data_IF_918913049286
#
_entry.id   IF_918913049286
#
_cell.length_a   1.000
_cell.length_b   1.000
_cell.length_c   1.000
_cell.angle_alpha   90.00
_cell.angle_beta   90.00
_cell.angle_gamma   90.00
#
_symmetry.space_group_name_H-M   'P 1'
#
loop_
_entity.id
_entity.type
_entity.pdbx_description
1 polymer ?
#
# COMPACT_ATOMS: atom_id res chain seq x y z
N UNK A 1 -0.28 20.77 -4.96
CA UNK A 1 0.66 20.09 -5.13
C UNK A 1 0.64 18.75 -4.94
N UNK A 2 0.22 18.06 -3.77
CA UNK A 2 0.56 16.45 -4.04
C UNK A 2 -0.93 15.94 -5.05
N UNK A 3 -2.26 16.26 -5.37
CA UNK A 3 -2.91 15.77 -6.58
C UNK A 3 -2.52 15.81 -6.98
N UNK A 4 -1.18 16.87 -7.91
CA UNK A 4 -0.88 16.87 -9.10
C UNK A 4 0.64 16.64 -9.39
N UNK A 5 1.29 16.55 -8.32
CA UNK A 5 2.66 16.21 -8.38
C UNK A 5 3.41 16.18 -9.18
N UNK A 6 2.82 14.98 -10.65
CA UNK A 6 3.76 14.76 -11.61
C UNK A 6 3.43 16.29 -12.54
N UNK A 7 2.70 16.70 -12.44
CA UNK A 7 2.53 18.13 -13.29
C UNK A 7 3.07 19.03 -12.95
N UNK A 8 3.18 19.13 -11.34
CA UNK A 8 4.36 20.32 -10.88
C UNK A 8 5.65 19.72 -11.08
N UNK A 9 6.18 18.74 -11.14
CA UNK A 9 7.84 18.22 -11.38
C UNK A 9 7.82 17.73 -12.63
N UNK A 10 7.03 17.76 -13.70
CA UNK A 10 7.42 17.73 -14.90
C UNK A 10 8.38 18.06 -15.20
N UNK A 11 8.77 19.31 -15.21
CA UNK A 11 10.48 20.17 -15.97
C UNK A 11 11.47 19.36 -15.48
N UNK A 12 11.22 18.65 -14.16
CA UNK A 12 12.28 17.39 -13.74
C UNK A 12 12.37 16.23 -14.31
N UNK A 13 11.32 15.52 -14.34
CA UNK A 13 10.54 14.05 -14.56
C UNK A 13 10.55 13.60 -15.73
N UNK A 14 9.66 14.73 -16.46
CA UNK A 14 9.34 14.74 -17.62
C UNK A 14 9.64 13.47 -18.74
N UNK A 15 11.18 13.98 -18.67
CA UNK A 15 11.94 12.81 -19.69
C UNK A 15 12.03 11.37 -18.97
N UNK A 16 12.13 11.14 -17.35
CA UNK A 16 12.44 9.76 -17.26
C UNK A 16 11.02 9.19 -17.24
N UNK A 17 11.64 8.01 -17.35
CA UNK A 17 10.57 6.71 -17.45
C UNK A 17 9.74 6.51 -16.32
N UNK A 18 8.81 5.64 -16.24
CA UNK A 18 7.64 5.26 -14.68
C UNK A 18 8.74 4.62 -13.77
N UNK A 19 10.00 3.78 -13.99
CA UNK A 19 10.46 3.55 -14.08
C UNK A 19 11.79 4.00 -12.96
N UNK A 20 12.20 5.12 -13.36
CA UNK A 20 13.53 5.87 -12.85
C UNK A 20 12.62 6.63 -11.89
N UNK A 21 11.17 7.00 -11.07
CA UNK A 21 10.70 7.52 -10.24
C UNK A 21 10.66 6.16 -9.25
N UNK A 22 10.32 6.61 -7.71
CA UNK A 22 9.74 5.48 -6.79
C UNK A 22 8.54 6.42 -6.34
N UNK A 23 7.47 5.65 -6.82
CA UNK A 23 5.57 5.89 -6.85
C UNK A 23 5.39 5.82 -5.26
N UNK A 24 5.31 6.75 -4.18
CA UNK A 24 4.48 6.68 -3.02
C UNK A 24 3.00 5.63 -3.11
N UNK A 25 3.04 4.74 -2.53
CA UNK A 25 1.53 3.73 -2.43
C UNK A 25 1.53 3.25 -1.27
N UNK A 26 -0.13 2.60 -1.09
CA UNK A 26 -0.67 1.86 -0.59
C UNK A 26 -0.61 0.68 -0.44
N UNK A 27 -0.83 -0.13 0.73
CA UNK A 27 -0.78 -1.43 0.63
C UNK A 27 -1.93 -2.26 1.23
N UNK A 28 -2.91 -2.83 0.56
CA UNK A 28 -4.31 -3.29 0.68
C UNK A 28 -5.08 -2.22 0.78
N UNK A 29 -4.96 -1.36 -0.16
CA UNK A 29 -5.43 0.13 -0.56
C UNK A 29 -7.08 0.44 -0.09
N UNK A 30 -7.82 -0.49 -0.40
CA UNK A 30 -9.45 -0.57 -0.15
C UNK A 30 -9.84 -1.15 0.93
N UNK A 31 -9.18 -0.87 2.11
CA UNK A 31 -9.42 -1.44 3.33
C UNK A 31 -10.72 -0.39 4.05
N UNK A 32 -10.15 0.83 3.81
CA UNK A 32 -10.96 1.77 4.51
C UNK A 32 -12.34 1.00 4.98
N UNK A 33 -13.07 0.92 4.34
CA UNK A 33 -14.34 0.75 4.29
C UNK A 33 -15.32 -0.69 4.40
N UNK A 34 -13.73 -1.60 4.69
CA UNK A 34 -14.43 -2.89 4.91
C UNK A 34 -15.55 -3.47 5.78
N UNK A 35 -16.61 -4.38 4.82
CA UNK A 35 -17.38 -4.88 5.72
C UNK A 35 -17.39 -5.68 7.02
N UNK A 36 -18.45 -6.51 7.81
CA UNK A 36 -17.72 -7.06 8.66
C UNK A 36 -18.49 -8.47 7.98
N UNK A 37 -18.15 -8.56 7.13
CA UNK A 37 -18.18 -10.02 5.98
C UNK A 37 -17.19 -10.63 5.65
N UNK A 38 -17.06 -11.55 5.76
CA UNK A 38 -15.39 -12.36 5.75
C UNK A 38 -15.98 -12.68 4.15
N UNK A 39 -14.95 -12.29 3.28
CA UNK A 39 -14.60 -12.53 1.66
C UNK A 39 -14.61 -14.05 1.54
N UNK A 40 -15.82 -14.75 0.58
CA UNK A 40 -15.31 -15.97 0.07
C UNK A 40 -14.17 -16.70 -0.68
N UNK A 41 -13.56 -17.49 0.36
CA UNK A 41 -11.98 -17.89 0.38
C UNK A 41 -10.86 -16.53 0.68
N UNK A 42 -11.71 -16.03 2.33
CA UNK A 42 -10.54 -15.45 3.13
C UNK A 42 -9.08 -15.71 2.70
N UNK A 43 -8.55 -15.06 2.77
CA UNK A 43 -7.14 -14.81 2.54
C UNK A 43 -6.20 -15.27 4.18
N UNK A 44 -5.53 -16.75 3.69
CA UNK A 44 -4.53 -16.85 4.79
C UNK A 44 -4.96 -17.35 5.94
N UNK A 45 -6.27 -17.99 5.85
CA UNK A 45 -7.31 -19.38 6.76
C UNK A 45 -6.79 -20.48 6.19
N UNK A 46 -6.60 -21.24 7.17
CA UNK A 46 -6.12 -22.43 6.76
C UNK A 46 -8.13 -22.77 6.28
N UNK A 47 -8.66 -23.92 5.16
CA UNK A 47 -10.02 -23.25 4.24
C UNK A 47 -10.76 -24.33 5.16
N UNK A 48 -10.38 -24.89 6.41
CA UNK A 48 -11.05 -25.14 7.56
C UNK A 48 -11.48 -24.38 8.42
N UNK A 49 -10.52 -23.53 8.65
CA UNK A 49 -11.31 -22.15 9.76
C UNK A 49 -11.89 -21.29 8.92
N UNK A 50 -11.51 -21.17 7.73
CA UNK A 50 -11.89 -20.43 6.64
C UNK A 50 -14.07 -20.87 6.80
N UNK A 51 -14.05 -21.78 6.63
CA UNK A 51 -15.38 -22.42 6.80
C UNK A 51 -15.73 -22.58 8.13
N UNK A 52 -15.13 -23.10 9.17
CA UNK A 52 -15.88 -23.30 10.42
C UNK A 52 -16.59 -21.59 11.18
N UNK A 53 -15.53 -20.45 10.10
CA UNK A 53 -16.30 -18.71 10.38
C UNK A 53 -17.47 -18.84 9.80
N UNK A 54 -17.34 -19.14 7.99
CA UNK A 54 -18.31 -19.23 7.41
C UNK A 54 -19.66 -20.20 7.81
N UNK A 55 -19.60 -21.27 8.61
CA UNK A 55 -20.87 -21.99 8.74
C UNK A 55 -21.42 -21.83 10.56
N UNK A 56 -20.49 -21.71 11.73
CA UNK A 56 -21.17 -21.86 12.74
C UNK A 56 -21.08 -20.21 13.59
N UNK A 57 -21.00 -19.49 12.47
CA UNK A 57 -20.78 -17.71 13.05
C UNK A 57 -21.69 -16.57 12.69
N UNK A 58 -23.15 -17.25 12.67
CA UNK A 58 -24.17 -16.37 11.58
C UNK A 58 -24.64 -15.68 12.61
N UNK A 59 -24.77 -15.70 14.04
CA UNK A 59 -25.14 -14.90 14.77
C UNK A 59 -23.45 -13.37 15.49
N UNK A 60 -22.67 -14.40 15.16
CA UNK A 60 -21.49 -13.52 15.70
C UNK A 60 -20.54 -12.53 15.15
N UNK A 61 -20.93 -12.73 13.46
CA UNK A 61 -21.01 -12.06 12.41
C UNK A 61 -20.62 -10.27 12.64
N UNK A 62 -21.41 -9.67 13.56
CA UNK A 62 -21.43 -8.61 14.04
C UNK A 62 -20.07 -8.55 15.23
N UNK A 63 -19.77 -9.19 16.02
CA UNK A 63 -19.04 -8.83 16.86
C UNK A 63 -17.49 -9.45 16.79
N UNK A 64 -17.67 -11.00 15.98
CA UNK A 64 -16.00 -11.14 15.31
C UNK A 64 -15.95 -10.41 14.03
N UNK A 65 -16.99 -10.12 13.29
CA UNK A 65 -16.60 -9.53 11.65
C UNK A 65 -15.81 -7.66 12.60
N UNK A 66 -16.14 -7.47 13.72
CA UNK A 66 -15.98 -5.95 13.97
C UNK A 66 -14.15 -6.12 14.65
N UNK A 67 -14.09 -7.57 15.20
CA UNK A 67 -12.21 -7.63 15.49
C UNK A 67 -11.71 -7.87 14.19
N UNK A 68 -12.31 -8.86 13.18
CA UNK A 68 -11.68 -9.33 12.28
C UNK A 68 -11.25 -8.01 11.36
N UNK A 69 -11.98 -6.88 11.43
CA UNK A 69 -12.16 -5.36 10.29
C UNK A 69 -11.03 -5.01 11.29
N UNK A 70 -10.92 -5.01 12.33
CA UNK A 70 -9.64 -3.92 13.40
C UNK A 70 -8.80 -5.07 12.64
N UNK A 71 -8.51 -5.98 12.68
CA UNK A 71 -7.19 -7.05 11.95
C UNK A 71 -6.72 -6.95 10.67
N UNK A 72 -7.61 -6.52 9.66
CA UNK A 72 -7.98 -6.48 8.66
C UNK A 72 -7.45 -4.99 8.34
N UNK A 73 -8.13 -3.58 8.56
CA UNK A 73 -7.79 -2.51 8.21
C UNK A 73 -6.40 -1.84 8.06
N UNK A 74 -6.03 -1.72 6.78
CA UNK A 74 -4.60 -1.16 6.27
C UNK A 74 -4.73 0.26 6.33
N UNK A 75 -6.06 0.83 5.98
CA UNK A 75 -5.70 2.14 5.44
C UNK A 75 -6.95 2.88 6.13
N UNK A 76 -7.25 4.37 6.53
CA UNK A 76 -8.46 4.67 7.04
C UNK A 76 -8.46 5.75 6.11
N UNK A 77 -7.88 6.12 4.72
CA UNK A 77 -8.42 6.86 3.67
C UNK A 77 -8.74 6.21 2.39
N UNK A 78 -10.02 6.41 1.93
CA UNK A 78 -10.26 5.90 0.66
C UNK A 78 -9.12 6.14 -0.80
N UNK A 79 -10.11 5.52 -1.57
CA UNK A 79 -9.08 5.69 -2.79
C UNK A 79 -8.93 7.54 -3.25
N UNK A 80 -10.09 8.32 -3.69
CA UNK A 80 -9.84 9.63 -3.64
C UNK A 80 -9.12 10.71 -2.31
N UNK A 81 -9.27 9.88 -1.26
CA UNK A 81 -8.20 10.63 -0.52
C UNK A 81 -6.49 10.21 -0.19
N UNK A 82 -6.80 9.33 -0.39
CA UNK A 82 -5.02 8.37 -0.79
C UNK A 82 -4.88 9.10 -2.27
N UNK A 83 -5.15 9.37 -3.38
CA UNK A 83 -5.02 9.95 -4.60
C UNK A 83 -4.58 11.72 -4.58
N UNK A 84 -5.39 12.50 -3.62
CA UNK A 84 -5.33 13.88 -3.12
C UNK A 84 -4.05 13.83 -2.45
N UNK A 85 -3.80 13.06 -1.07
CA UNK A 85 -2.58 12.58 -0.85
C UNK A 85 -1.25 12.13 -1.77
N UNK A 86 -1.42 12.37 -2.50
CA UNK A 86 -0.23 11.96 -3.83
C UNK A 86 0.20 10.67 -3.90
N UNK A 87 -0.54 9.72 -3.82
CA UNK A 87 -0.14 8.21 -3.90
C UNK A 87 -0.50 8.12 -5.30
N UNK A 88 0.61 7.28 -5.90
CA UNK A 88 0.70 6.92 -7.17
C UNK A 88 0.59 4.97 -7.46
N UNK A 89 0.83 4.55 -6.36
CA UNK A 89 0.94 3.39 -6.86
C UNK A 89 0.06 2.80 -6.06
N UNK A 90 -1.53 1.56 -6.29
CA UNK A 90 -1.97 0.57 -5.59
C UNK A 90 -2.31 -0.24 -5.31
N UNK A 91 -1.95 -0.95 -4.36
CA UNK A 91 -2.10 -2.12 -4.41
C UNK A 91 -3.99 -2.43 -4.04
N UNK A 92 -4.14 -2.95 -5.40
CA UNK A 92 -5.56 -2.85 -5.66
C UNK A 92 -6.04 -4.76 -5.15
N UNK A 93 -6.75 -5.14 -4.30
CA UNK A 93 -7.06 -6.29 -3.89
C UNK A 93 -8.67 -6.53 -4.52
N UNK A 94 -8.90 -7.13 -5.41
CA UNK A 94 -10.05 -7.86 -5.38
C UNK A 94 -10.15 -9.36 -5.51
N UNK A 95 -11.92 -9.65 -5.27
CA UNK A 95 -12.42 -11.43 -5.81
C UNK A 95 -13.52 -10.93 -6.09
N UNK A 96 -14.02 -12.40 -6.58
CA UNK A 96 -15.03 -12.46 -6.94
C UNK A 96 -16.08 -13.39 -6.20
N UNK A 97 -16.80 -13.16 -5.13
CA UNK A 97 -17.54 -13.07 -4.03
C UNK A 97 -19.04 -12.97 -4.27
N UNK A 98 -19.84 -13.32 -3.17
CA UNK A 98 -21.34 -12.87 -3.18
C UNK A 98 -21.43 -11.73 -2.28
N UNK A 99 -22.59 -10.46 -2.71
CA UNK A 99 -22.51 -9.52 -2.07
C UNK A 99 -22.36 -9.14 -0.42
N UNK A 100 -21.71 -8.65 0.54
CA UNK A 100 -21.68 -8.35 1.66
C UNK A 100 -22.88 -8.73 2.64
N UNK A 101 -24.08 -8.54 2.30
CA UNK A 101 -25.12 -9.15 2.75
C UNK A 101 -25.51 -10.15 2.51
N UNK A 102 -25.87 -11.08 3.39
CA UNK A 102 -26.09 -12.72 3.45
C UNK A 102 -27.45 -12.42 3.01
N UNK A 103 -28.48 -11.33 3.33
CA UNK A 103 -29.93 -11.81 2.51
C UNK A 103 -30.03 -11.66 1.41
N UNK A 104 -29.06 -11.09 0.77
CA UNK A 104 -28.87 -10.22 -0.74
C UNK A 104 -28.61 -11.60 -1.75
N UNK A 105 -29.98 -12.09 -2.63
CA UNK A 105 -29.42 -12.94 -3.40
C UNK A 105 -29.36 -12.81 -5.10
N UNK A 106 -28.35 -11.25 -5.05
CA UNK A 106 -27.80 -10.48 -5.67
C UNK A 106 -26.39 -11.48 -6.80
N UNK A 107 -26.33 -11.97 -7.86
CA UNK A 107 -25.23 -12.80 -8.24
C UNK A 107 -23.98 -11.85 -7.85
N UNK A 108 -23.13 -13.14 -7.79
CA UNK A 108 -21.62 -12.76 -7.36
C UNK A 108 -21.02 -11.80 -8.04
N UNK A 109 -20.29 -10.57 -7.76
CA UNK A 109 -19.18 -9.55 -8.21
C UNK A 109 -18.02 -9.33 -7.71
N UNK A 110 -17.50 -8.53 -8.34
CA UNK A 110 -15.77 -8.18 -7.68
C UNK A 110 -15.97 -7.60 -6.65
N UNK A 111 -15.52 -7.74 -5.39
CA UNK A 111 -15.35 -6.80 -3.83
C UNK A 111 -14.04 -6.94 -4.08
N UNK A 112 -12.99 -5.60 -3.32
CA UNK A 112 -12.08 -5.11 -2.86
C UNK A 112 -12.24 -6.19 -1.56
N UNK A 113 -10.85 -7.00 -1.45
CA UNK A 113 -10.23 -7.49 -0.15
C UNK A 113 -9.51 -7.35 1.01
N UNK A 114 -9.78 -7.46 2.20
CA UNK A 114 -8.36 -7.99 2.89
C UNK A 114 -9.08 -8.96 3.91
N UNK A 115 -8.76 -10.03 3.84
CA UNK A 115 -9.85 -10.99 4.59
C UNK A 115 -11.16 -10.95 4.88
N UNK A 116 -11.81 -9.44 4.83
CA UNK A 116 -13.38 -9.49 4.85
C UNK A 116 -13.35 -8.27 3.27
N UNK A 117 -14.61 -9.10 3.14
CA UNK A 117 -14.79 -7.59 1.14
C UNK A 117 -15.24 -6.85 1.64
N UNK A 118 -14.86 -5.64 0.85
CA UNK A 118 -15.57 -4.09 1.04
C UNK A 118 -16.66 -3.94 1.13
N UNK A 119 -17.47 -3.09 1.37
CA UNK A 119 -18.57 -2.63 1.55
C UNK A 119 -19.36 -2.12 0.06
N UNK A 120 -18.43 -2.29 -0.64
CA UNK A 120 -18.93 -1.76 -2.04
C UNK A 120 -18.35 -2.74 -3.30
N UNK A 121 -19.05 -2.45 -4.17
CA UNK A 121 -18.23 -3.72 -5.46
C UNK A 121 -16.92 -2.53 -6.29
N UNK A 122 -16.00 -3.52 -6.40
CA UNK A 122 -14.58 -2.82 -6.87
C UNK A 122 -14.72 -1.61 -7.69
N UNK A 123 -15.51 -1.62 -9.02
CA UNK A 123 -15.47 -0.81 -9.70
C UNK A 123 -16.42 0.22 -9.37
N UNK A 124 -16.57 0.78 -8.16
CA UNK A 124 -17.24 2.02 -7.11
C UNK A 124 -15.67 2.76 -7.21
N UNK A 125 -14.63 1.63 -6.45
CA UNK A 125 -13.49 2.78 -6.32
C UNK A 125 -12.53 3.04 -7.62
N UNK A 126 -12.49 2.25 -8.43
CA UNK A 126 -11.98 2.36 -9.93
C UNK A 126 -12.60 3.86 -10.40
N UNK A 127 -14.28 4.14 -10.14
CA UNK A 127 -14.39 5.05 -10.89
C UNK A 127 -14.12 6.41 -10.18
N UNK A 128 -13.81 6.29 -8.96
CA UNK A 128 -12.73 7.30 -7.91
C UNK A 128 -11.71 7.16 -8.88
N UNK A 129 -11.20 6.33 -9.20
CA UNK A 129 -9.62 6.40 -9.12
C UNK A 129 -10.00 7.56 -10.82
N UNK A 130 -10.80 6.73 -11.77
CA UNK A 130 -10.91 7.72 -13.27
C UNK A 130 -11.35 9.33 -13.29
N UNK A 131 -12.27 9.12 -12.04
CA UNK A 131 -12.16 11.28 -11.72
C UNK A 131 -11.37 11.74 -11.14
N UNK A 132 -10.66 11.01 -10.69
CA UNK A 132 -9.01 11.60 -10.08
C UNK A 132 -8.52 11.91 -11.40
N UNK A 133 -8.59 11.17 -12.00
CA UNK A 133 -7.31 10.88 -13.61
C UNK A 133 -8.09 12.38 -14.47
N UNK A 134 -9.48 12.43 -14.54
CA UNK A 134 -9.71 13.47 -15.51
C UNK A 134 -9.79 14.34 -14.71
N UNK A 135 -9.82 14.57 -13.44
CA UNK A 135 -9.73 16.00 -12.59
C UNK A 135 -7.89 16.21 -12.68
N UNK A 136 -7.31 15.70 -13.03
CA UNK A 136 -5.81 15.39 -12.65
C UNK A 136 -4.97 15.25 -14.09
N UNK A 137 -4.85 15.64 -15.54
CA UNK A 137 -4.91 15.14 -16.77
C UNK A 137 -3.20 15.11 -16.88
N UNK A 138 -2.33 15.35 -15.41
CA UNK A 138 -0.78 15.40 -15.75
C UNK A 138 -0.46 13.78 -14.90
N UNK A 139 -1.24 13.07 -14.45
CA UNK A 139 -1.12 12.53 -13.15
C UNK A 139 -1.01 10.77 -13.56
N UNK A 140 -0.32 10.02 -13.28
CA UNK A 140 -0.23 9.10 -13.62
C UNK A 140 -0.49 7.68 -12.93
N UNK A 141 -0.99 6.72 -12.37
CA UNK A 141 -1.46 5.91 -11.45
C UNK A 141 -1.14 4.50 -12.01
N UNK A 142 -0.01 3.41 -11.16
CA UNK A 142 0.23 2.86 -11.25
C UNK A 142 -1.12 1.40 -10.70
N UNK A 143 -1.53 0.65 -11.29
CA UNK A 143 -2.58 0.01 -10.20
C UNK A 143 -2.17 -1.87 -10.20
N UNK A 144 -2.40 -1.99 -8.90
CA UNK A 144 -1.83 -3.32 -9.09
C UNK A 144 -3.34 -4.42 -8.78
N UNK A 145 -3.72 -5.06 -9.61
CA UNK A 145 -4.55 -5.70 -9.25
C UNK A 145 -4.57 -7.57 -9.28
N UNK A 146 -4.76 -7.75 -7.64
CA UNK A 146 -4.57 -9.28 -7.35
C UNK A 146 -5.36 -9.49 -6.48
N UNK A 147 -5.95 -10.98 -5.76
CA UNK A 147 -6.37 -11.14 -4.85
C UNK A 147 -5.89 -10.78 -4.11
N UNK A 148 -4.66 -11.15 -3.48
CA UNK A 148 -4.02 -11.56 -2.14
C UNK A 148 -2.67 -10.90 -2.16
N UNK A 149 -1.76 -10.17 -3.16
CA UNK A 149 -0.46 -9.30 -3.71
C UNK A 149 -0.02 -10.81 -3.93
N UNK A 150 -0.32 -11.32 -4.36
CA UNK A 150 0.51 -12.62 -5.17
C UNK A 150 0.84 -12.23 -6.55
N UNK A 151 2.05 -11.67 -7.12
CA UNK A 151 2.06 -11.41 -8.63
C UNK A 151 2.34 -12.69 -9.96
N UNK A 152 2.00 -13.77 -8.93
CA UNK A 152 2.45 -15.02 -9.92
C UNK A 152 1.58 -15.83 -10.14
N UNK A 153 0.61 -16.12 -8.67
CA UNK A 153 -0.54 -16.57 -8.86
C UNK A 153 -1.55 -16.81 -9.79
N UNK A 154 -1.97 -17.79 -10.03
CA UNK A 154 -2.86 -18.44 -11.19
C UNK A 154 -4.34 -19.17 -11.17
N UNK A 155 -4.92 -19.32 -12.31
CA UNK A 155 -6.22 -19.67 -12.06
C UNK A 155 -7.04 -19.85 -10.58
N UNK A 156 -7.40 -20.83 -10.15
CA UNK A 156 -8.31 -20.92 -8.47
C UNK A 156 -7.34 -20.13 -7.77
N UNK A 157 -5.80 -20.93 -7.62
CA UNK A 157 -5.16 -19.38 -6.34
C UNK A 157 -5.55 -18.52 -6.16
N UNK A 158 -5.28 -17.62 -7.61
CA UNK A 158 -5.69 -16.40 -7.59
C UNK A 158 -7.24 -15.65 -7.73
N UNK A 159 -7.85 -16.52 -7.99
CA UNK A 159 -9.27 -15.80 -8.12
C UNK A 159 -10.71 -17.69 -8.18
N UNK A 160 -11.06 -18.10 -7.01
CA UNK A 160 -11.50 -19.05 -6.46
C UNK A 160 -12.62 -18.02 -7.32
N UNK A 161 -13.86 -19.61 -7.76
CA UNK A 161 -14.99 -19.20 -8.32
C UNK A 161 -15.06 -18.47 -9.11
N UNK A 162 -14.16 -17.75 -10.05
CA UNK A 162 -14.26 -16.74 -11.35
C UNK A 162 -13.95 -17.44 -12.64
N UNK A 163 -14.84 -17.97 -13.32
CA UNK A 163 -13.92 -18.54 -14.44
C UNK A 163 -13.01 -17.56 -15.20
N UNK A 164 -12.57 -17.94 -16.79
CA UNK A 164 -11.97 -16.27 -17.34
C UNK A 164 -12.82 -16.06 -18.14
N UNK A 165 -14.21 -16.26 -18.03
CA UNK A 165 -15.54 -15.39 -18.40
C UNK A 165 -15.25 -13.94 -17.72
N UNK A 166 -15.77 -14.56 -16.57
CA UNK A 166 -16.00 -13.58 -14.98
C UNK A 166 -14.88 -12.77 -15.08
N UNK A 167 -13.34 -12.76 -15.46
CA UNK A 167 -12.30 -12.29 -15.12
C UNK A 167 -12.07 -11.40 -16.10
N UNK A 168 -12.11 -11.83 -17.41
CA UNK A 168 -12.37 -10.78 -18.84
C UNK A 168 -13.70 -10.00 -19.20
N UNK A 169 -14.86 -10.32 -18.46
CA UNK A 169 -15.69 -9.36 -18.06
C UNK A 169 -15.82 -8.21 -17.33
N UNK A 170 -15.08 -8.44 -16.12
CA UNK A 170 -14.23 -7.49 -15.39
C UNK A 170 -13.16 -6.84 -15.55
N UNK A 171 -12.30 -7.12 -16.43
CA UNK A 171 -11.09 -6.34 -17.30
C UNK A 171 -11.61 -5.76 -18.33
N UNK A 172 -13.33 -6.61 -19.30
CA UNK A 172 -14.25 -5.20 -20.06
C UNK A 172 -14.55 -4.47 -19.33
N UNK A 173 -15.04 -4.38 -18.06
CA UNK A 173 -15.28 -3.08 -17.71
C UNK A 173 -14.38 -2.15 -17.36
N UNK A 174 -13.25 -2.91 -16.72
CA UNK A 174 -11.92 -1.52 -16.28
C UNK A 174 -11.68 -0.78 -17.50
N UNK A 175 -11.34 -1.52 -18.97
CA UNK A 175 -10.91 -1.31 -20.12
C UNK A 175 -12.16 -0.06 -20.67
N UNK A 176 -13.77 -0.16 -20.75
CA UNK A 176 -14.64 0.69 -20.67
C UNK A 176 -14.25 1.92 -19.80
N UNK A 177 -14.23 1.47 -18.93
CA UNK A 177 -14.53 2.76 -17.49
C UNK A 177 -12.75 3.49 -18.06
N UNK A 178 -11.48 3.14 -18.51
CA UNK A 178 -10.39 3.81 -18.27
C UNK A 178 -10.28 4.05 -19.73
N UNK A 179 -11.48 3.88 -20.92
CA UNK A 179 -11.05 4.38 -22.34
C UNK A 179 -10.10 5.29 -22.60
N UNK A 180 -9.13 5.68 -23.30
CA UNK A 180 -8.53 6.67 -23.68
C UNK A 180 -7.26 6.87 -22.65
N UNK A 181 -6.96 6.28 -21.95
CA UNK A 181 -6.78 6.32 -20.50
C UNK A 181 -5.01 5.11 -20.28
N UNK A 182 -5.47 3.84 -20.93
CA UNK A 182 -4.67 2.41 -20.46
C UNK A 182 -3.45 3.03 -21.03
N UNK A 183 -2.48 2.82 -20.32
CA UNK A 183 -1.11 2.45 -21.20
C UNK A 183 -0.63 1.30 -22.18
N UNK A 184 -0.22 1.24 -22.79
CA UNK A 184 0.07 -0.04 -23.99
C UNK A 184 1.44 -0.18 -24.03
N UNK A 185 2.46 0.72 -24.04
CA UNK A 185 4.14 0.81 -24.29
C UNK A 185 4.80 -0.49 -23.08
N UNK A 186 6.35 0.16 -23.64
CA UNK A 186 7.24 -0.11 -22.75
C UNK A 186 7.51 0.87 -21.36
N UNK A 187 7.46 0.35 -20.22
CA UNK A 187 7.37 1.24 -19.26
C UNK A 187 8.79 1.96 -18.78
N UNK A 188 9.88 1.03 -19.15
CA UNK A 188 11.05 1.85 -18.76
C UNK A 188 11.92 2.31 -20.55
N UNK A 189 10.77 2.43 -21.54
CA UNK A 189 11.22 3.27 -22.90
C UNK A 189 10.14 4.42 -23.03
N UNK A 190 9.08 4.51 -22.09
CA UNK A 190 8.41 5.38 -22.40
C UNK A 190 8.56 6.52 -21.04
N UNK A 191 8.67 7.73 -21.60
CA UNK A 191 9.11 8.68 -20.60
C UNK A 191 7.33 9.37 -19.89
N UNK A 192 7.58 10.32 -18.78
CA UNK A 192 6.59 10.44 -18.17
C UNK A 192 5.69 11.84 -19.11
N UNK A 193 6.53 12.36 -20.02
CA UNK A 193 6.16 13.23 -20.67
C UNK A 193 5.50 12.41 -22.18
N UNK A 194 5.65 11.51 -22.59
CA UNK A 194 5.36 10.89 -23.84
C UNK A 194 3.89 10.19 -23.00
N UNK A 195 3.72 9.61 -21.92
CA UNK A 195 2.71 9.17 -21.14
C UNK A 195 1.57 9.94 -21.00
N UNK A 196 1.73 11.47 -20.60
CA UNK A 196 0.96 12.65 -20.39
C UNK A 196 0.42 13.25 -21.72
N UNK A 197 1.45 13.48 -22.88
CA UNK A 197 1.26 13.85 -24.13
C UNK A 197 0.13 13.00 -24.84
N UNK A 198 0.13 11.55 -24.79
CA UNK A 198 -0.72 10.72 -24.93
C UNK A 198 -1.82 10.35 -24.55
N UNK A 199 -2.05 11.18 -22.94
CA UNK A 199 -2.98 10.33 -22.20
C UNK A 199 -3.03 9.10 -21.55
N UNK A 200 -1.65 8.91 -21.78
CA UNK A 200 -1.97 7.06 -21.60
C UNK A 200 -1.03 7.47 -19.91
N UNK A 201 -2.27 7.28 -19.21
CA UNK A 201 -1.80 7.84 -17.75
C UNK A 201 -2.48 6.63 -16.56
N UNK A 202 -2.89 5.58 -16.80
CA UNK A 202 -3.23 4.28 -16.31
C UNK A 202 -2.59 3.24 -16.51
N UNK A 203 -0.91 2.48 -15.79
CA UNK A 203 -0.39 1.58 -16.13
C UNK A 203 -1.23 0.57 -15.11
N UNK A 204 -1.57 -0.86 -15.66
CA UNK A 204 -2.34 -1.65 -15.13
C UNK A 204 -1.38 -3.06 -14.85
N UNK A 205 -0.98 -3.68 -14.02
CA UNK A 205 -0.36 -4.28 -13.60
C UNK A 205 -1.45 -5.68 -13.12
N UNK A 206 -1.65 -6.95 -13.92
CA UNK A 206 -2.96 -7.94 -13.69
C UNK A 206 -1.96 -9.13 -13.24
N UNK A 207 -2.92 -10.02 -11.66
CA UNK A 207 -2.30 -10.92 -11.56
C UNK A 207 -3.51 -11.77 -12.52
N UNK A 208 -3.01 -13.06 -12.69
CA UNK A 208 -3.72 -14.21 -13.40
C UNK A 208 -3.98 -13.76 -14.89
N UNK A 209 -2.67 -12.87 -15.56
CA UNK A 209 -2.87 -12.38 -16.74
C UNK A 209 -3.73 -13.09 -18.11
N UNK A 210 -3.19 -14.12 -17.96
CA UNK A 210 -4.08 -14.85 -19.30
C UNK A 210 -4.85 -15.20 -19.02
N UNK A 211 -5.52 -15.40 -17.80
CA UNK A 211 -7.07 -15.81 -17.87
C UNK A 211 -7.81 -14.57 -17.84
N UNK A 212 -7.11 -13.56 -16.91
CA UNK A 212 -7.96 -12.53 -16.80
C UNK A 212 -7.95 -11.36 -17.63
N UNK A 213 -6.99 -11.36 -18.86
CA UNK A 213 -7.11 -10.13 -20.04
C UNK A 213 -7.86 -11.47 -20.86
N UNK A 214 -7.52 -12.39 -21.31
CA UNK A 214 -7.42 -13.29 -22.56
C UNK A 214 -6.19 -13.79 -22.79
N UNK A 215 -5.32 -13.17 -22.71
CA UNK A 215 -3.79 -13.16 -22.85
C UNK A 215 -2.92 -13.06 -24.15
N UNK A 216 -2.74 -11.25 -23.83
CA UNK A 216 -2.50 -10.49 -25.00
C UNK A 216 -2.58 -9.01 -25.30
N UNK A 217 -2.98 -8.81 -24.16
CA UNK A 217 -4.20 -7.40 -24.36
C UNK A 217 -2.99 -6.58 -24.15
N UNK A 218 -2.81 -5.55 -24.98
CA UNK A 218 -1.61 -4.27 -24.70
C UNK A 218 -2.28 -3.71 -23.51
N UNK A 219 -3.37 -3.65 -22.87
CA UNK A 219 -3.35 -2.45 -21.65
C UNK A 219 -2.97 -2.74 -20.40
N UNK A 220 -2.86 -4.43 -20.68
CA UNK A 220 -2.11 -4.80 -19.02
C UNK A 220 -0.89 -5.67 -19.35
N UNK A 221 0.07 -5.20 -17.86
CA UNK A 221 1.09 -6.03 -17.58
C UNK A 221 0.93 -7.31 -16.92
N UNK A 222 1.77 -8.26 -17.52
CA UNK A 222 1.76 -9.63 -16.68
C UNK A 222 2.62 -8.93 -15.46
N UNK A 223 1.82 -9.05 -13.70
CA UNK A 223 2.21 -8.68 -12.86
C UNK A 223 3.56 -9.83 -12.41
N UNK A 224 3.52 -11.29 -13.06
CA UNK A 224 4.31 -11.65 -12.53
C UNK A 224 6.02 -11.84 -13.39
N UNK A 225 5.77 -11.00 -14.30
CA UNK A 225 7.16 -10.61 -15.50
C UNK A 225 7.52 -9.31 -14.72
N UNK A 226 6.59 -8.26 -14.62
CA UNK A 226 5.99 -6.67 -14.58
C UNK A 226 6.48 -6.24 -13.23
N UNK A 227 6.35 -6.90 -12.12
CA UNK A 227 6.45 -6.48 -11.00
C UNK A 227 7.46 -7.56 -10.39
N UNK A 228 8.28 -6.89 -9.35
CA UNK A 228 9.39 -7.36 -8.73
C UNK A 228 9.29 -7.52 -6.85
N UNK A 229 7.99 -8.07 -6.43
CA UNK A 229 7.52 -7.52 -5.00
C UNK A 229 8.89 -8.12 -3.75
N UNK A 230 8.92 -6.97 -3.61
CA UNK A 230 10.01 -7.68 -2.19
C UNK A 230 9.22 -7.05 -0.81
N UNK A 231 8.20 -8.69 -0.45
CA UNK A 231 8.11 -8.78 1.25
C UNK A 231 8.92 -8.45 2.22
N UNK A 232 9.44 -7.37 2.33
CA UNK A 232 10.49 -6.63 3.73
C UNK A 232 9.84 -6.27 4.84
N UNK A 233 8.80 -6.78 4.83
CA UNK A 233 7.22 -6.01 5.76
C UNK A 233 7.99 -6.68 7.62
N UNK A 234 8.74 -5.35 8.01
CA UNK A 234 9.02 -5.73 8.94
C UNK A 234 8.10 -6.57 10.18
N UNK A 235 8.60 -7.01 11.11
CA UNK A 235 7.89 -7.27 12.54
C UNK A 235 8.03 -6.76 13.41
N UNK A 236 6.89 -6.39 14.01
CA UNK A 236 7.14 -5.10 15.27
C UNK A 236 7.35 -6.22 16.54
N UNK A 237 7.98 -7.37 16.47
CA UNK A 237 8.59 -7.68 17.12
C UNK A 237 10.21 -7.75 17.21
N UNK A 238 10.75 -7.46 16.31
CA UNK A 238 12.19 -7.14 16.43
C UNK A 238 12.45 -5.84 15.24
N UNK A 239 12.45 -4.89 15.63
CA UNK A 239 12.53 -3.43 15.35
C UNK A 239 14.01 -3.07 14.35
N UNK A 240 15.01 -3.92 15.73
CA UNK A 240 16.26 -3.45 15.17
C UNK A 240 16.75 -4.11 13.90
N UNK A 241 15.98 -5.67 13.60
CA UNK A 241 16.12 -6.71 12.61
C UNK A 241 16.03 -5.63 11.42
N UNK A 242 14.61 -5.29 11.53
CA UNK A 242 13.61 -4.47 10.77
C UNK A 242 14.34 -3.12 9.60
N UNK A 243 14.62 -2.12 10.74
CA UNK A 243 16.02 -1.18 10.67
C UNK A 243 16.85 -2.23 9.79
N UNK A 244 17.69 -2.50 10.14
CA UNK A 244 18.80 -2.97 9.26
C UNK A 244 18.18 -3.89 7.67
N UNK A 245 17.37 -4.42 8.11
CA UNK A 245 16.93 -5.01 6.89
C UNK A 245 16.53 -4.12 5.22
N UNK A 246 15.84 -3.44 6.15
CA UNK A 246 15.39 -1.71 5.16
C UNK A 246 16.92 -1.16 4.83
N UNK A 247 17.59 -1.07 5.72
CA UNK A 247 18.91 -0.20 5.18
C UNK A 247 19.97 -0.27 4.21
N UNK A 248 19.75 -2.22 4.63
CA UNK A 248 20.24 -2.76 3.35
C UNK A 248 19.28 -3.11 1.79
N UNK A 249 17.87 -3.17 1.74
CA UNK A 249 16.80 -2.80 1.04
C UNK A 249 17.16 -1.80 0.21
N UNK A 250 17.56 -0.73 0.92
CA UNK A 250 17.73 0.64 0.22
C UNK A 250 19.37 1.08 -0.24
N UNK A 251 20.12 0.70 0.31
CA UNK A 251 21.28 0.66 -0.49
C UNK A 251 21.17 -0.29 -1.64
N UNK A 252 20.80 -1.04 -1.45
CA UNK A 252 20.73 -2.23 -2.89
C UNK A 252 19.93 -1.77 -4.07
N UNK A 253 19.01 -0.75 -3.72
CA UNK A 253 17.77 -0.24 -4.42
C UNK A 253 18.36 0.12 -5.99
N UNK A 254 19.43 1.30 -6.06
CA UNK A 254 19.74 1.51 -6.96
C UNK A 254 20.40 0.73 -8.24
N UNK A 255 21.15 -0.39 -7.52
CA UNK A 255 21.26 -1.23 -8.54
C UNK A 255 20.46 -2.01 -8.96
N UNK A 256 19.41 -2.78 -8.12
CA UNK A 256 18.18 -3.53 -8.22
C UNK A 256 17.55 -2.92 -9.38
N UNK A 257 17.36 -1.58 -9.16
CA UNK A 257 16.18 -0.79 -10.14
C UNK A 257 16.99 -0.62 -11.92
N UNK A 258 18.34 -0.44 -11.66
CA UNK A 258 19.00 -0.90 -12.74
C UNK A 258 18.70 -1.62 -13.58
N UNK A 259 18.89 -2.93 -12.61
CA UNK A 259 19.03 -4.52 -13.44
C UNK A 259 17.50 -5.01 -14.00
N UNK A 260 16.29 -4.29 -12.85
CA UNK A 260 15.18 -4.48 -12.83
C UNK A 260 14.20 -3.43 -13.94
N UNK A 261 14.97 -2.10 -14.52
CA UNK A 261 14.43 -1.46 -15.36
C UNK A 261 14.67 -2.06 -17.18
N UNK A 262 16.11 -2.40 -16.76
CA UNK A 262 16.57 -3.19 -17.92
C UNK A 262 15.87 -4.09 -18.47
N UNK A 263 15.11 -4.79 -17.75
CA UNK A 263 13.34 -5.81 -17.78
C UNK A 263 12.43 -5.40 -18.12
N UNK A 264 12.17 -4.23 -17.94
CA UNK A 264 10.96 -3.48 -17.62
C UNK A 264 10.12 -4.27 -16.69
N UNK A 265 10.52 -3.70 -15.59
CA UNK A 265 10.43 -4.93 -14.24
C UNK A 265 10.33 -3.54 -13.54
N UNK A 266 8.95 -2.95 -12.71
CA UNK A 266 9.00 -2.35 -11.69
C UNK A 266 9.66 -2.93 -9.99
N UNK A 267 10.14 -2.46 -9.64
CA UNK A 267 10.90 -2.49 -8.26
C UNK A 267 10.01 -2.28 -7.35
N UNK A 268 9.15 -2.75 -6.46
CA UNK A 268 7.78 -2.54 -5.54
C UNK A 268 8.60 -3.37 -4.28
N UNK A 269 8.55 -2.37 -3.11
CA UNK A 269 8.96 -2.99 -1.84
C UNK A 269 8.31 -2.41 -0.80
N UNK A 270 7.75 -3.73 0.15
CA UNK A 270 6.65 -3.66 1.42
C UNK A 270 7.13 -3.01 2.37
N UNK A 271 6.45 -1.82 2.77
CA UNK A 271 6.93 -1.27 4.22
C UNK A 271 5.63 -1.55 5.14
N UNK A 272 4.38 -2.65 4.81
CA UNK A 272 3.86 -2.58 5.64
C UNK A 272 3.71 -3.83 6.44
N UNK A 273 3.14 -4.50 7.06
CA UNK A 273 3.21 -6.24 7.65
C UNK A 273 2.08 -6.20 8.55
N UNK A 274 2.65 -7.47 8.61
CA UNK A 274 1.29 -7.92 10.00
C UNK A 274 2.13 -7.77 11.40
N UNK A 275 1.22 -8.06 12.54
CA UNK A 275 1.61 -7.91 13.77
C UNK A 275 1.86 -9.62 14.06
N UNK A 276 2.72 -9.93 15.01
CA UNK A 276 3.00 -10.81 15.38
C UNK A 276 1.87 -11.81 15.81
N UNK A 277 2.04 -13.47 16.03
CA UNK A 277 0.81 -13.77 16.41
C UNK A 277 0.45 -13.60 17.93
N UNK A 278 1.61 -13.63 18.82
CA UNK A 278 1.30 -13.08 20.00
C UNK A 278 0.36 -11.78 19.90
N UNK A 279 0.52 -10.57 19.38
CA UNK A 279 -0.42 -9.53 19.61
C UNK A 279 -1.97 -9.54 19.06
N UNK A 280 -1.78 -10.92 18.38
CA UNK A 280 -2.88 -10.99 17.47
C UNK A 280 -3.78 -11.82 18.74
N UNK A 281 -3.37 -12.51 19.26
CA UNK A 281 -3.62 -13.83 20.33
C UNK A 281 -4.11 -13.04 21.68
N UNK A 282 -3.32 -12.07 22.32
CA UNK A 282 -3.29 -11.27 23.01
C UNK A 282 -5.12 -10.26 22.83
N UNK A 283 -5.02 -10.00 21.61
CA UNK A 283 -6.14 -8.97 21.35
C UNK A 283 -7.44 -9.98 21.27
N UNK A 284 -7.58 -11.13 20.79
CA UNK A 284 -8.61 -11.94 20.83
C UNK A 284 -8.69 -12.06 22.34
N UNK A 285 -7.65 -12.36 23.10
CA UNK A 285 -8.09 -12.76 24.53
C UNK A 285 -8.71 -11.24 24.91
N UNK A 286 -7.88 -9.93 25.18
CA UNK A 286 -8.58 -8.55 25.52
C UNK A 286 -10.05 -8.11 25.17
N UNK A 287 -10.45 -8.54 23.99
CA UNK A 287 -12.06 -8.46 23.33
C UNK A 287 -12.54 -9.52 23.77
N UNK A 288 -12.49 -10.58 24.16
CA UNK A 288 -13.46 -11.57 24.81
C UNK A 288 -13.09 -11.24 25.94
N UNK A 289 -12.34 -10.40 26.81
CA UNK A 289 -12.45 -10.15 28.35
C UNK A 289 -11.61 -11.00 29.23
N UNK A 290 -11.25 -12.28 28.41
CA UNK A 290 -10.45 -13.39 29.44
C UNK A 290 -8.97 -12.81 29.84
N UNK A 291 -8.61 -11.66 28.92
CA UNK A 291 -7.11 -11.29 28.36
C UNK A 291 -6.23 -10.22 29.79
N UNK A 292 -7.28 -9.88 30.49
CA UNK A 292 -6.88 -8.79 31.79
C UNK A 292 -5.28 -8.15 31.23
N UNK A 293 -4.58 -7.64 32.41
CA UNK A 293 -3.19 -7.49 32.51
C UNK A 293 -2.38 -8.44 32.20
N UNK A 294 -2.62 -10.18 32.24
CA UNK A 294 -1.67 -10.64 31.72
C UNK A 294 -1.84 -11.23 30.29
N UNK A 295 -2.49 -10.99 29.16
CA UNK A 295 -2.42 -10.78 28.26
C UNK A 295 -1.68 -9.54 27.38
N UNK A 296 -2.22 -8.44 27.78
CA UNK A 296 -1.33 -7.03 27.74
C UNK A 296 0.30 -7.15 28.20
N UNK A 297 0.36 -7.64 29.55
CA UNK A 297 2.00 -8.20 29.37
C UNK A 297 2.24 -9.08 28.58
N UNK A 298 2.08 -10.35 27.91
CA UNK A 298 2.08 -10.59 27.18
C UNK A 298 2.44 -10.52 25.48
N UNK A 299 1.52 -9.68 25.43
CA UNK A 299 1.97 -8.83 24.26
C UNK A 299 3.32 -8.09 24.13
N UNK A 300 3.09 -7.08 25.24
CA UNK A 300 3.81 -5.96 25.36
C UNK A 300 5.28 -6.78 25.22
N UNK A 301 5.51 -7.75 26.22
CA UNK A 301 7.16 -8.35 25.55
C UNK A 301 7.46 -8.76 24.45
N UNK A 302 6.87 -9.14 23.55
CA UNK A 302 6.21 -9.69 22.13
C UNK A 302 6.81 -8.84 21.46
N UNK A 303 6.84 -7.41 21.79
CA UNK A 303 7.39 -6.34 20.97
C UNK A 303 8.83 -5.98 21.00
N UNK A 304 9.19 -6.67 22.06
CA UNK A 304 10.77 -6.81 21.95
C UNK A 304 10.78 -5.01 22.76
N UNK A 305 10.43 -4.09 23.00
CA UNK A 305 10.86 -2.81 23.23
C UNK A 305 11.17 -2.60 25.01
N UNK A 306 12.16 -2.15 25.17
CA UNK A 306 12.51 -1.71 26.48
C UNK A 306 11.68 -1.23 26.86
N UNK A 307 11.59 -1.63 28.62
CA UNK A 307 10.75 -1.16 29.77
C UNK A 307 8.76 -0.91 29.14
N UNK A 308 8.57 -1.43 28.46
CA UNK A 308 7.25 -1.48 27.74
C UNK A 308 6.66 -2.74 28.21
N UNK A 309 5.63 -2.62 29.37
CA UNK A 309 4.85 -3.49 29.80
C UNK A 309 3.78 -3.40 30.13
N UNK A 310 2.89 -2.77 29.62
CA UNK A 310 1.27 -2.68 29.82
C UNK A 310 1.03 -2.07 28.21
N UNK A 311 1.49 -2.26 27.34
CA UNK A 311 1.10 -1.50 26.10
C UNK A 311 0.89 -3.04 24.77
N UNK A 312 -0.18 -3.16 24.30
CA UNK A 312 -0.38 -3.87 23.23
C UNK A 312 -0.79 -2.98 22.14
N UNK A 313 -0.42 -3.22 20.82
CA UNK A 313 -1.31 -2.37 19.87
C UNK A 313 -2.17 -3.28 19.25
N UNK A 314 -3.89 -3.32 19.68
CA UNK A 314 -4.39 -4.26 19.71
C UNK A 314 -5.03 -4.39 18.46
N UNK A 315 -5.03 -3.37 17.23
CA UNK A 315 -5.26 -3.32 15.47
C UNK A 315 -4.19 -3.35 14.71
N UNK A 316 -4.61 -3.27 13.62
CA UNK A 316 -3.75 -3.61 12.54
C UNK A 316 -3.24 -2.52 12.10
N UNK A 317 -3.69 -1.49 11.89
CA UNK A 317 -3.28 0.15 12.08
C UNK A 317 -2.52 0.62 13.26
N UNK A 318 -2.80 0.05 14.60
CA UNK A 318 -1.90 0.29 15.69
C UNK A 318 -0.52 -0.35 15.76
N UNK A 319 -0.50 -1.29 15.09
CA UNK A 319 0.86 -2.00 14.56
C UNK A 319 1.84 -1.62 13.63
N UNK A 320 0.89 -0.79 12.85
CA UNK A 320 1.09 -0.20 11.47
C UNK A 320 2.06 1.12 11.76
N UNK A 321 1.18 1.50 12.88
CA UNK A 321 1.30 3.31 13.42
C UNK A 321 2.89 3.18 14.54
N UNK A 322 3.11 1.96 15.01
CA UNK A 322 4.09 1.71 15.99
C UNK A 322 5.19 1.40 14.94
N UNK A 323 5.03 0.80 14.12
CA UNK A 323 6.17 0.33 12.63
C UNK A 323 6.24 1.60 12.56
N UNK A 324 5.57 2.42 11.76
CA UNK A 324 6.05 3.62 10.91
C UNK A 324 6.66 4.84 11.63
N UNK A 325 6.46 4.50 13.03
CA UNK A 325 7.38 5.37 14.04
C UNK A 325 8.56 5.41 14.17
N UNK A 326 8.60 3.88 14.29
CA UNK A 326 10.39 3.25 14.00
C UNK A 326 10.72 3.32 13.05
N UNK A 327 10.45 3.65 12.10
CA UNK A 327 10.75 3.31 10.30
C UNK A 327 10.75 4.61 9.82
N UNK A 328 10.64 5.73 9.87
CA UNK A 328 10.64 6.95 9.44
C UNK A 328 11.95 7.02 9.07
N UNK A 329 13.17 6.98 10.21
CA UNK A 329 14.40 7.03 9.80
C UNK A 329 15.20 6.50 8.44
N UNK A 330 14.78 5.12 8.51
CA UNK A 330 14.47 4.34 7.39
C UNK A 330 14.26 5.03 5.73
N UNK A 331 13.32 5.66 5.69
CA UNK A 331 12.57 6.47 4.90
C UNK A 331 13.52 7.46 4.60
N UNK A 332 14.39 7.73 5.71
CA UNK A 332 14.67 9.20 5.71
C UNK A 332 16.25 9.55 5.05
N UNK A 333 16.60 7.60 5.03
CA UNK A 333 18.27 7.50 4.51
C UNK A 333 18.82 8.05 3.45
N UNK A 334 18.18 7.85 1.91
CA UNK A 334 18.04 8.67 0.87
C UNK A 334 18.39 9.73 0.96
N UNK A 335 17.50 10.81 1.61
CA UNK A 335 17.45 12.21 1.52
C UNK A 335 18.56 12.46 2.05
N UNK A 336 19.15 12.02 3.54
CA UNK A 336 20.66 12.37 4.57
C UNK A 336 21.58 12.17 4.36
N UNK A 337 21.22 10.85 3.00
CA UNK A 337 23.32 10.28 2.71
C UNK A 337 22.49 9.78 1.48
N UNK A 338 22.39 11.07 0.63
CA UNK A 338 22.52 10.83 -1.30
C UNK A 338 23.91 10.07 -1.08
N UNK A 339 23.82 9.04 -2.36
CA UNK A 339 24.96 8.39 -3.27
C UNK A 339 24.83 7.41 -2.21
N UNK A 340 24.79 6.65 -1.09
CA UNK A 340 24.73 5.49 -0.23
C UNK A 340 23.58 4.84 0.00
N UNK A 341 22.04 5.23 -0.53
CA UNK A 341 20.76 4.62 -0.20
C UNK A 341 20.15 5.01 -1.19
N UNK A 342 19.48 4.47 -1.86
CA UNK A 342 18.27 5.05 -3.26
C UNK A 342 16.95 4.23 -2.95
N UNK A 343 15.66 5.10 -3.25
CA UNK A 343 14.21 4.39 -3.34
C UNK A 343 14.20 3.46 -4.68
N UNK A 344 13.53 2.70 -4.32
CA UNK A 344 12.90 1.11 -5.18
C UNK A 344 11.83 2.05 -6.07
N UNK A 345 11.47 1.44 -6.88
CA UNK A 345 10.46 1.89 -7.89
C UNK A 345 9.06 2.10 -7.69
N UNK A 346 9.18 1.77 -6.27
CA UNK A 346 7.41 1.94 -5.48
C UNK A 346 7.59 1.52 -4.24
N UNK A 347 7.50 1.93 -3.16
CA UNK A 347 7.09 2.10 -1.94
C UNK A 347 5.67 2.00 -1.25
N UNK A 348 5.19 1.02 -0.94
CA UNK A 348 3.74 0.69 -0.32
C UNK A 348 3.76 0.10 1.11
N UNK A 349 2.92 0.71 1.69
CA UNK A 349 2.94 1.08 3.23
C UNK A 349 1.08 1.29 3.74
N UNK A 350 1.29 1.22 4.80
CA UNK A 350 0.07 0.93 5.96
C UNK A 350 -0.06 2.41 6.09
N UNK A 351 -1.50 2.69 6.66
CA UNK A 351 -1.66 4.00 7.25
C UNK A 351 -1.22 5.38 6.98
N UNK A 352 -1.33 5.28 5.38
CA UNK A 352 -1.40 6.61 4.81
C UNK A 352 -2.37 7.75 5.42
N UNK A 353 -2.09 8.92 5.83
CA UNK A 353 -3.08 9.78 6.24
C UNK A 353 -2.93 11.32 5.32
N UNK A 354 -3.75 11.92 6.23
CA UNK A 354 -3.77 13.12 5.39
C UNK A 354 -2.54 14.04 4.75
N UNK A 355 -2.75 14.59 3.86
CA UNK A 355 -1.75 15.08 3.12
C UNK A 355 -0.12 14.64 2.94
N UNK A 356 -0.72 13.00 2.51
CA UNK A 356 0.65 12.34 2.02
C UNK A 356 1.47 11.62 3.31
N UNK A 357 1.53 11.92 4.76
CA UNK A 357 1.68 11.42 5.98
C UNK A 357 1.81 10.21 5.83
N UNK A 358 2.13 9.49 6.87
CA UNK A 358 1.99 8.00 7.61
C UNK A 358 2.20 8.31 9.26
N UNK A 359 0.76 8.09 8.86
CA UNK A 359 0.69 7.86 11.12
C UNK A 359 1.49 7.13 11.76
N UNK A 360 2.49 8.49 12.69
CA UNK A 360 3.20 7.70 13.50
C UNK A 360 2.92 7.45 14.53
N UNK A 361 1.84 8.45 15.52
CA UNK A 361 0.97 8.67 16.67
C UNK A 361 0.22 9.62 17.11
N UNK A 362 -0.02 9.52 18.67
CA UNK A 362 -0.76 10.81 18.93
C UNK A 362 -0.26 11.36 20.31
N UNK A 363 0.36 12.71 19.82
CA UNK A 363 1.40 13.51 21.02
C UNK A 363 0.31 14.75 21.43
N UNK A 364 0.45 14.98 22.70
CA UNK A 364 -0.59 16.22 23.33
C UNK A 364 -1.91 15.97 22.64
N UNK A 365 -2.39 14.99 22.32
CA UNK A 365 -3.99 14.82 21.53
C UNK A 365 -3.95 15.31 20.35
N UNK A 366 -2.79 15.69 19.29
CA UNK A 366 -3.08 15.70 18.06
C UNK A 366 -2.41 14.33 17.32
N UNK A 367 -2.66 14.26 16.35
CA UNK A 367 -2.26 13.13 15.14
C UNK A 367 -1.02 14.09 14.68
N UNK A 368 0.03 12.46 14.98
CA UNK A 368 1.52 12.98 14.32
C UNK A 368 1.49 12.14 13.26
N UNK A 369 2.39 12.22 12.18
CA UNK A 369 2.71 11.87 11.10
C UNK A 369 4.04 11.77 10.60
N UNK A 370 4.54 11.55 9.82
CA UNK A 370 5.99 11.24 8.85
C UNK A 370 5.50 12.10 7.56
N UNK A 371 6.49 13.15 6.75
CA UNK A 371 5.82 13.31 5.54
C UNK A 371 6.06 12.70 4.37
N UNK A 372 5.61 11.21 4.47
CA UNK A 372 5.96 9.66 3.35
C UNK A 372 5.93 10.21 1.89
N UNK A 373 4.83 11.21 1.42
CA UNK A 373 4.72 11.24 0.17
C UNK A 373 5.98 12.52 -0.54
N UNK A 374 6.01 13.92 0.62
CA UNK A 374 7.24 14.73 0.97
C UNK A 374 8.58 13.84 0.31
N UNK A 375 8.88 13.00 0.99
CA UNK A 375 10.31 12.34 1.00
C UNK A 375 10.24 11.63 -0.14
N UNK A 376 9.62 11.10 -0.80
CA UNK A 376 9.52 10.05 -1.88
C UNK A 376 9.66 11.40 -3.14
N UNK A 377 8.92 12.44 -3.27
CA UNK A 377 9.01 13.52 -4.25
C UNK A 377 10.13 13.97 -3.96
N UNK A 378 10.55 14.23 -2.75
CA UNK A 378 11.85 14.94 -2.84
C UNK A 378 13.37 14.36 -3.60
N UNK A 379 13.21 13.15 -2.89
CA UNK A 379 13.98 11.93 -3.86
C UNK A 379 13.85 12.11 -5.13
N UNK A 380 12.67 11.75 -5.99
CA UNK A 380 13.14 12.01 -6.91
C UNK A 380 13.10 13.32 -8.31
N UNK A 381 13.25 14.10 -7.27
CA UNK A 381 13.62 15.69 -7.70
C UNK A 381 15.22 15.07 -7.65
N UNK A 382 15.48 14.98 -6.60
CA UNK A 382 16.73 15.02 -6.10
C UNK A 382 17.73 14.28 -6.89
N UNK A 383 16.68 13.09 -7.23
CA UNK A 383 17.72 12.14 -8.15
C UNK A 383 17.47 12.96 -9.84
N UNK A 384 16.55 12.93 -10.09
CA UNK A 384 16.31 13.39 -11.86
C UNK A 384 16.98 14.61 -11.97
N UNK A 385 17.55 15.63 -10.50
CA UNK A 385 18.20 16.29 -11.35
C UNK A 385 19.81 16.15 -10.93
N UNK A 386 20.17 15.08 -10.33
CA UNK A 386 21.31 14.59 -10.51
C UNK A 386 21.92 14.65 -11.71
N UNK A 387 20.97 14.41 -13.05
CA UNK A 387 21.89 14.07 -14.47
C UNK A 387 21.78 15.53 -15.39
N UNK A 388 20.62 16.04 -15.20
CA UNK A 388 20.84 17.18 -16.06
C UNK A 388 20.36 18.64 -14.79
N UNK A 389 21.15 19.36 -14.76
CA UNK A 389 20.78 20.72 -13.71
C UNK A 389 20.03 21.35 -14.30
N UNK A 390 18.55 21.76 -13.74
CA UNK A 390 17.73 22.77 -14.34
C UNK A 390 17.39 23.98 -12.80
N UNK A 391 17.39 25.10 -13.21
CA UNK A 391 17.21 26.03 -12.18
C UNK A 391 15.95 25.31 -11.91
N UNK A 392 15.23 24.63 -12.31
CA UNK A 392 13.67 24.33 -11.53
C UNK A 392 14.22 23.35 -10.23
N UNK A 393 15.36 22.78 -10.18
CA UNK A 393 15.67 21.62 -9.47
C UNK A 393 15.72 22.33 -7.79
N UNK A 394 16.08 23.69 -8.00
CA UNK A 394 16.53 24.32 -6.49
C UNK A 394 15.35 24.72 -5.80
N UNK A 395 14.77 25.62 -6.52
CA UNK A 395 13.17 25.59 -6.36
C UNK A 395 12.42 24.57 -5.97
N UNK A 396 12.46 23.78 -6.72
CA UNK A 396 11.37 22.10 -6.11
C UNK A 396 11.95 21.78 -4.83
N UNK A 397 13.21 21.48 -4.89
CA UNK A 397 13.55 21.01 -3.84
C UNK A 397 13.73 21.92 -2.02
N UNK A 398 13.79 23.29 -2.66
CA UNK A 398 13.04 23.73 -0.98
C UNK A 398 11.71 24.09 -0.95
N UNK A 399 10.79 23.48 -1.95
CA UNK A 399 9.67 23.70 -1.85
C UNK A 399 9.06 22.58 -1.04
N UNK A 400 9.67 21.22 -1.69
CA UNK A 400 9.48 19.88 -0.70
C UNK A 400 10.50 19.50 0.69
N UNK A 401 11.49 20.50 0.83
CA UNK A 401 12.04 20.40 2.08
C UNK A 401 11.24 21.45 2.74
N UNK A 402 10.28 22.24 2.13
CA UNK A 402 9.81 23.48 2.89
C UNK A 402 8.59 22.78 4.07
N UNK A 403 7.90 22.13 3.29
CA UNK A 403 6.80 21.27 3.19
C UNK A 403 6.60 20.23 3.66
N UNK A 404 7.93 19.84 3.85
CA UNK A 404 8.29 18.31 4.63
C UNK A 404 8.54 18.60 6.43
N UNK A 405 9.25 19.54 6.39
CA UNK A 405 9.84 19.97 7.53
C UNK A 405 8.16 20.78 8.39
N UNK A 406 7.24 21.69 7.91
CA UNK A 406 6.21 21.50 8.27
C UNK A 406 4.71 21.27 8.52
N UNK A 407 5.18 20.06 7.46
CA UNK A 407 4.36 18.50 8.37
C UNK A 407 4.38 17.56 8.62
N UNK A 408 5.65 16.67 8.91
CA UNK A 408 5.95 16.04 9.59
C UNK A 408 7.81 15.42 9.02
N UNK A 409 8.69 16.23 9.94
CA UNK A 409 10.09 15.64 8.99
C UNK A 409 10.02 14.79 10.51
N UNK A 410 11.36 13.77 10.17
CA UNK A 410 11.39 12.80 11.03
C UNK A 410 11.35 13.04 12.44
N UNK A 411 10.67 12.59 13.23
CA UNK A 411 10.87 12.62 14.73
C UNK A 411 9.58 11.53 15.74
N UNK A 412 11.15 11.65 16.18
CA UNK A 412 10.72 10.24 17.73
C UNK A 412 10.63 11.21 19.13
N UNK A 413 9.76 10.48 20.05
CA UNK A 413 9.18 11.22 21.36
C UNK A 413 9.18 10.14 22.02
N UNK A 414 8.99 10.39 23.54
CA UNK A 414 9.39 9.59 24.30
C UNK A 414 7.57 9.01 24.82
N UNK A 415 7.03 8.38 24.55
CA UNK A 415 5.54 7.59 25.00
C UNK A 415 5.91 6.28 25.15
N UNK A 416 6.58 5.60 26.26
CA UNK A 416 6.28 4.49 26.54
C UNK A 416 4.93 3.91 26.85
N UNK A 417 4.05 4.40 27.39
CA UNK A 417 2.82 4.14 27.62
C UNK A 417 2.14 3.66 25.99
N UNK A 418 2.86 3.63 25.05
CA UNK A 418 2.34 3.38 23.93
C UNK A 418 3.17 2.82 22.82
N UNK A 419 4.36 2.64 23.37
CA UNK A 419 5.82 1.44 23.17
C UNK A 419 6.43 2.55 21.98
N UNK A 420 6.46 3.72 22.28
CA UNK A 420 7.68 4.69 21.74
C UNK A 420 8.29 5.27 22.54
N UNK A 421 9.42 4.43 22.21
CA UNK A 421 11.11 5.50 22.79
C UNK A 421 12.01 6.43 21.74
N UNK A 422 12.34 7.59 22.11
CA UNK A 422 13.20 8.43 20.93
C UNK A 422 14.60 7.55 20.93
N UNK A 423 15.29 6.82 21.35
CA UNK A 423 16.63 6.35 21.97
C UNK A 423 16.43 4.55 21.08
N UNK A 424 15.63 4.19 20.35
CA UNK A 424 15.44 2.51 20.09
C UNK A 424 14.86 3.01 18.57
N UNK A 425 14.42 1.96 18.22
CA UNK A 425 15.77 0.44 18.05
C UNK A 425 16.95 1.23 17.92
#
# INVERSE_FOLDING_TARGET
MLSQWMGELRGVIGSRSLLDLCLPGTHDSMTKNLSLTVADNANSIPSRFAWVLHEFFPVVDRVVGKLLREQAQTQTLGMREQLDGGVRFVDFRATFTAPPDKRSRAPHDWYCLHLLQSAQPAMSYLLELREFLDANPTEIVALWISRHGDACATGTDQYPNASPQAQQAFWGQIKSLFEGLLFSGLLNETSIDAMIDANERLVVFAANYEDFTGGGDAFATDCCVGISNTLKGGTISNFSKTVDDWGQTLRASEERRADLKSRNVLDLVSFAGSPPDQVVAADVAIYYGAGGRWATALCAASLGIPNVTEFCPLTLLDSSRLRNYYLQPSLDLPISNPGDYALPGAIYIDSVDLNGTIRTGTLDGKRVGYAYVDTVLLWNTRSSCALDYVQACDRLDAILTARRDAIGPTSKWYDPAHGRLADWP
#
